data_IF_432862420924
#
_entry.id   IF_432862420924
#
_cell.length_a   1.000
_cell.length_b   1.000
_cell.length_c   1.000
_cell.angle_alpha   90.00
_cell.angle_beta   90.00
_cell.angle_gamma   90.00
#
_symmetry.space_group_name_H-M   'P 1'
#
loop_
_entity.id
_entity.type
_entity.pdbx_description
1 polymer ?
#
# COMPACT_ATOMS: atom_id res chain seq x y z
N UNK A 1 -13.06 10.60 -7.54
CA UNK A 1 -11.62 9.70 -7.46
C UNK A 1 -11.01 10.02 -5.53
N UNK A 2 -11.08 8.83 -5.04
CA UNK A 2 -9.88 9.43 -3.47
C UNK A 2 -8.77 9.46 -4.48
N UNK A 3 -7.74 10.45 -3.93
CA UNK A 3 -6.47 10.77 -4.12
C UNK A 3 -5.26 9.74 -3.47
N UNK A 4 -5.97 8.85 -2.91
CA UNK A 4 -5.47 8.00 -1.66
C UNK A 4 -5.59 6.66 -1.93
N UNK A 5 -6.25 6.23 -3.42
CA UNK A 5 -6.54 5.21 -3.54
C UNK A 5 -5.50 4.39 -4.93
N UNK A 6 -4.55 3.44 -5.43
CA UNK A 6 -4.52 2.97 -6.25
C UNK A 6 -4.91 1.42 -6.57
N UNK A 7 -4.79 1.22 -7.54
CA UNK A 7 -4.70 -0.15 -8.09
C UNK A 7 -4.02 -1.03 -8.68
N UNK A 8 -3.90 -2.11 -8.64
CA UNK A 8 -2.84 -3.04 -9.25
C UNK A 8 -3.29 -4.33 -10.05
N UNK A 9 -2.75 -4.60 -11.46
CA UNK A 9 -3.01 -5.96 -11.70
C UNK A 9 -1.78 -6.80 -11.78
N UNK A 10 -2.44 -8.24 -11.16
CA UNK A 10 -0.62 -9.13 -11.41
C UNK A 10 -1.12 -9.89 -11.82
N UNK A 11 -0.85 -10.68 -13.28
CA UNK A 11 -1.47 -10.94 -14.35
C UNK A 11 -0.41 -12.42 -13.70
N UNK A 12 -1.28 -13.70 -14.00
CA UNK A 12 -0.67 -15.01 -13.85
C UNK A 12 -0.47 -14.96 -11.97
N UNK A 13 -0.85 -14.57 -11.58
CA UNK A 13 -0.72 -14.34 -9.76
C UNK A 13 -1.91 -14.75 -8.90
N UNK A 14 -1.93 -16.23 -8.43
CA UNK A 14 -2.87 -16.54 -7.54
C UNK A 14 -3.08 -15.34 -6.02
N UNK A 15 -4.09 -15.31 -5.20
CA UNK A 15 -4.44 -14.94 -3.96
C UNK A 15 -3.09 -15.20 -3.40
N UNK A 16 -2.05 -16.26 -3.21
CA UNK A 16 -1.50 -16.65 -2.47
C UNK A 16 0.03 -15.80 -2.38
N UNK A 17 0.19 -15.45 -3.79
CA UNK A 17 1.80 -14.90 -4.18
C UNK A 17 1.43 -13.67 -4.88
N UNK A 18 -0.03 -13.35 -4.43
CA UNK A 18 -0.40 -12.16 -3.87
C UNK A 18 0.00 -11.28 -2.86
N UNK A 19 -1.08 -12.48 -1.47
CA UNK A 19 0.05 -11.82 -0.34
C UNK A 19 1.15 -12.22 -0.20
N UNK A 20 2.01 -12.60 -0.79
CA UNK A 20 3.45 -12.70 -0.37
C UNK A 20 4.04 -10.91 -1.09
N UNK A 21 3.78 -10.97 -2.43
CA UNK A 21 3.85 -9.84 -2.97
C UNK A 21 4.08 -8.66 -2.25
N UNK A 22 2.54 -8.47 -1.53
CA UNK A 22 2.54 -7.49 -0.05
C UNK A 22 3.08 -7.25 0.50
N UNK A 23 3.23 -8.64 1.32
CA UNK A 23 4.05 -8.68 2.12
C UNK A 23 5.49 -8.05 2.11
N UNK A 24 5.94 -8.72 0.85
CA UNK A 24 7.33 -7.96 0.60
C UNK A 24 7.68 -6.90 0.31
N UNK A 25 6.44 -6.19 -0.09
CA UNK A 25 6.47 -4.43 -0.81
C UNK A 25 6.40 -3.74 0.78
N UNK A 26 6.03 -4.57 1.68
CA UNK A 26 5.54 -3.75 3.24
C UNK A 26 7.03 -3.58 3.67
N UNK A 27 7.47 -4.85 3.80
CA UNK A 27 8.89 -5.01 4.23
C UNK A 27 9.93 -4.05 3.82
N UNK A 28 10.15 -3.88 2.26
CA UNK A 28 10.80 -2.60 1.44
C UNK A 28 9.91 -1.56 1.77
N UNK A 29 9.18 -1.24 1.93
CA UNK A 29 8.25 -0.16 1.96
C UNK A 29 8.83 0.38 3.53
N UNK A 30 8.90 0.02 4.79
CA UNK A 30 8.85 0.02 6.06
C UNK A 30 10.71 0.45 6.45
N UNK A 31 11.28 -0.54 5.82
CA UNK A 31 13.11 -0.35 5.67
C UNK A 31 13.51 0.99 4.92
N UNK A 32 13.25 1.20 3.77
CA UNK A 32 13.41 2.31 3.14
C UNK A 32 12.91 3.37 2.19
N UNK A 33 11.11 2.91 1.80
CA UNK A 33 10.46 3.68 1.00
C UNK A 33 10.07 4.96 1.70
N UNK A 34 9.69 4.45 2.86
CA UNK A 34 9.68 6.16 3.52
C UNK A 34 10.15 7.21 4.59
N UNK A 35 11.54 6.64 4.84
CA UNK A 35 12.58 7.07 5.11
C UNK A 35 13.30 7.76 4.13
N UNK A 36 13.20 7.87 2.88
CA UNK A 36 13.75 8.57 1.89
C UNK A 36 12.99 9.35 1.29
N UNK A 37 11.11 9.54 1.33
CA UNK A 37 10.53 10.18 0.57
C UNK A 37 10.57 11.28 1.91
N UNK A 38 10.70 11.24 2.91
CA UNK A 38 10.59 12.29 4.43
C UNK A 38 12.11 12.53 4.22
N UNK A 39 12.70 12.03 3.71
CA UNK A 39 14.44 12.79 3.63
C UNK A 39 14.33 13.98 2.27
N UNK A 40 13.63 13.51 1.49
CA UNK A 40 13.45 14.13 0.09
C UNK A 40 12.42 15.22 0.42
N UNK A 41 11.52 15.09 0.93
CA UNK A 41 10.47 15.91 1.46
C UNK A 41 11.14 17.29 2.68
N UNK A 42 12.25 16.41 3.26
CA UNK A 42 12.60 17.61 4.07
C UNK A 42 13.67 18.50 3.51
N UNK A 43 14.55 17.86 2.81
CA UNK A 43 15.16 18.80 1.46
C UNK A 43 14.18 19.83 1.14
N UNK A 44 13.55 19.75 0.64
CA UNK A 44 12.57 20.81 -0.08
C UNK A 44 11.89 21.70 1.29
N UNK A 45 11.53 21.09 2.04
CA UNK A 45 10.90 22.32 3.21
C UNK A 45 11.16 21.76 4.34
N UNK A 46 12.25 22.61 5.18
CA UNK A 46 12.48 21.79 6.67
C UNK A 46 11.46 21.72 7.59
N UNK A 47 10.46 22.53 7.37
CA UNK A 47 8.94 22.69 8.41
C UNK A 47 7.99 21.01 8.06
N UNK A 48 8.42 20.68 6.82
CA UNK A 48 7.62 19.20 6.35
C UNK A 48 7.64 18.32 7.97
N UNK A 49 6.86 17.75 8.83
CA UNK A 49 6.78 16.75 9.72
C UNK A 49 6.64 15.81 8.96
N UNK A 50 7.18 15.06 9.64
CA UNK A 50 6.83 13.17 9.45
C UNK A 50 5.22 12.95 9.97
N UNK A 51 4.53 12.35 9.17
CA UNK A 51 2.81 12.05 9.52
C UNK A 51 3.06 10.96 9.55
N UNK A 52 1.91 10.43 10.64
CA UNK A 52 1.54 8.58 11.10
C UNK A 52 0.57 8.69 9.90
N UNK A 53 0.99 7.01 9.40
CA UNK A 53 -0.08 6.41 8.50
C UNK A 53 -0.06 5.31 7.99
N UNK A 54 -1.20 4.88 8.04
CA UNK A 54 -1.61 2.76 6.97
C UNK A 54 -1.69 3.19 6.23
N UNK A 55 -1.39 2.07 6.10
CA UNK A 55 -1.60 0.99 4.64
C UNK A 55 -2.02 0.42 4.40
N UNK A 56 -3.67 0.05 3.74
CA UNK A 56 -4.53 -0.60 3.86
C UNK A 56 -4.70 -1.42 2.20
N UNK A 57 -4.85 -2.58 2.12
CA UNK A 57 -4.57 -3.22 0.67
C UNK A 57 -5.85 -3.94 1.24
N UNK A 58 -6.33 -4.74 -0.23
CA UNK A 58 -7.52 -5.84 0.24
C UNK A 58 -6.87 -6.08 -1.42
N UNK A 59 -7.31 -7.64 -1.54
CA UNK A 59 -7.06 -8.40 -2.63
C UNK A 59 -8.02 -9.46 -2.89
N UNK A 60 -8.09 -9.54 -4.09
CA UNK A 60 -9.25 -10.70 -4.78
C UNK A 60 -8.96 -10.98 -5.86
N UNK A 61 -8.88 -12.31 -5.99
CA UNK A 61 -8.61 -13.25 -7.59
C UNK A 61 -9.92 -13.54 -8.83
N UNK A 62 -9.42 -12.86 -9.76
CA UNK A 62 -10.53 -12.88 -10.87
C UNK A 62 -10.71 -13.73 -11.14
N UNK A 63 -11.66 -14.42 -12.27
CA UNK A 63 -11.74 -15.89 -12.38
C UNK A 63 -11.81 -15.12 -14.31
N UNK A 64 -11.62 -15.85 -15.42
CA UNK A 64 -11.73 -15.20 -16.67
C UNK A 64 -13.11 -14.81 -17.45
N UNK A 65 -14.19 -14.70 -16.41
CA UNK A 65 -15.56 -14.43 -16.87
C UNK A 65 -16.09 -13.59 -16.00
N UNK A 66 -15.24 -13.09 -15.22
CA UNK A 66 -15.43 -12.41 -14.06
C UNK A 66 -14.97 -10.13 -14.59
N UNK A 67 -16.07 -9.51 -14.26
CA UNK A 67 -15.74 -8.40 -14.98
C UNK A 67 -14.85 -7.61 -13.57
N UNK A 68 -13.73 -6.84 -14.33
CA UNK A 68 -12.40 -6.20 -13.60
C UNK A 68 -13.05 -5.56 -12.40
N UNK A 69 -14.14 -4.53 -12.70
CA UNK A 69 -14.74 -3.65 -11.48
C UNK A 69 -15.33 -4.62 -10.58
N UNK A 70 -16.04 -5.42 -10.58
CA UNK A 70 -16.68 -6.36 -9.81
C UNK A 70 -15.03 -7.22 -9.17
N UNK A 71 -14.18 -7.61 -9.41
CA UNK A 71 -12.97 -8.03 -8.93
C UNK A 71 -12.43 -6.86 -7.87
N UNK A 72 -12.48 -5.74 -8.25
CA UNK A 72 -11.86 -4.18 -7.80
C UNK A 72 -13.08 -3.92 -6.31
N UNK A 73 -14.17 -4.28 -6.78
CA UNK A 73 -15.67 -3.97 -5.80
C UNK A 73 -15.22 -5.11 -4.28
N UNK A 74 -14.41 -6.77 -4.85
CA UNK A 74 -14.32 -7.57 -4.03
C UNK A 74 -13.07 -7.04 -3.12
N UNK A 75 -12.23 -6.59 -3.61
CA UNK A 75 -10.85 -6.15 -3.43
C UNK A 75 -11.01 -5.11 -2.26
N UNK A 76 -11.69 -3.94 -2.63
CA UNK A 76 -12.23 -2.77 -1.70
C UNK A 76 -12.84 -3.28 -0.40
N UNK A 77 -13.76 -4.82 -0.37
CA UNK A 77 -14.73 -5.09 0.84
C UNK A 77 -13.47 -5.86 2.03
N UNK A 78 -12.37 -6.63 0.75
CA UNK A 78 -11.65 -7.17 1.81
C UNK A 78 -10.11 -6.25 2.38
N UNK A 79 -10.52 -5.04 1.84
CA UNK A 79 -9.35 -4.26 2.38
C UNK A 79 -8.99 -4.58 3.89
N UNK A 80 -7.78 -4.96 4.70
CA UNK A 80 -6.79 -4.89 5.56
C UNK A 80 -6.02 -4.38 5.62
N UNK A 81 -5.38 -3.32 7.11
CA UNK A 81 -4.08 -2.74 7.16
C UNK A 81 -3.62 -4.11 6.98
N UNK A 82 -2.14 -3.47 6.23
CA UNK A 82 -1.19 -4.60 5.74
C UNK A 82 0.34 -3.70 6.45
N UNK A 83 0.13 -2.38 6.69
CA UNK A 83 1.66 -2.05 7.89
C UNK A 83 1.01 -0.22 7.96
N UNK A 84 1.54 0.23 9.20
CA UNK A 84 1.59 0.96 9.37
C UNK A 84 3.18 1.76 9.60
N UNK A 85 3.13 2.78 9.41
CA UNK A 85 4.11 3.74 9.42
C UNK A 85 4.05 5.04 10.51
N UNK A 86 4.82 5.02 11.78
CA UNK A 86 5.09 5.72 12.65
C UNK A 86 5.98 6.50 12.61
N UNK A 87 6.17 7.46 13.26
CA UNK A 87 7.03 9.05 12.83
C UNK A 87 7.86 8.82 14.47
N UNK A 88 8.90 8.58 14.30
CA UNK A 88 9.85 8.60 15.52
C UNK A 88 9.90 10.19 16.09
N UNK A 89 9.31 9.67 17.71
CA UNK A 89 9.06 10.77 18.48
C UNK A 89 10.52 11.45 18.62
N UNK A 90 10.60 12.53 18.31
CA UNK A 90 11.74 13.19 19.17
C UNK A 90 11.51 13.49 20.14
N UNK A 91 11.88 13.41 20.89
CA UNK A 91 12.51 14.28 22.55
C UNK A 91 12.75 15.24 22.78
#
# INVERSE_FOLDING_TARGET
RKINEFVTVLPFSDIAETESIVKDFMEDFQKSGMSEIWSEAQKNDPQTRCVDFSVKAGMAEGTPVAEIDSIVKLAKAHRKEIGRLQCAVKE
#
